data_IF_391073705012
#
_entry.id   IF_391073705012
#
_cell.length_a   1.000
_cell.length_b   1.000
_cell.length_c   1.000
_cell.angle_alpha   90.00
_cell.angle_beta   90.00
_cell.angle_gamma   90.00
#
_symmetry.space_group_name_H-M   'P 1'
#
loop_
_entity.id
_entity.type
_entity.pdbx_description
1 polymer ?
#
# COMPACT_ATOMS: atom_id res chain seq x y z
N UNK A 1 18.01 23.59 -15.49
CA UNK A 1 16.80 23.94 -14.89
C UNK A 1 15.97 23.41 -13.85
N UNK A 2 16.57 23.73 -12.47
CA UNK A 2 16.00 22.86 -11.77
C UNK A 2 14.28 23.80 -11.65
N UNK A 3 13.38 22.74 -12.01
CA UNK A 3 11.46 23.41 -11.37
C UNK A 3 11.47 22.85 -9.81
N UNK A 4 11.40 24.18 -9.43
CA UNK A 4 10.53 23.77 -7.85
C UNK A 4 9.70 23.06 -8.17
N UNK A 5 9.14 22.24 -7.03
CA UNK A 5 7.73 21.78 -7.06
C UNK A 5 7.34 22.57 -5.44
N UNK A 6 7.03 24.09 -6.84
CA UNK A 6 5.90 24.56 -5.30
C UNK A 6 4.44 24.12 -5.25
N UNK A 7 4.47 23.69 -4.24
CA UNK A 7 2.98 23.45 -4.25
C UNK A 7 2.06 24.72 -3.97
N UNK A 8 1.25 24.97 -4.97
CA UNK A 8 0.61 25.84 -5.13
C UNK A 8 -0.81 26.30 -4.37
N UNK A 9 -0.84 27.02 -2.97
CA UNK A 9 -1.40 27.55 -1.86
C UNK A 9 -2.75 27.01 -2.36
N UNK A 10 -3.14 26.22 -3.23
CA UNK A 10 -4.52 25.87 -3.50
C UNK A 10 -5.04 25.15 -1.75
N UNK A 11 -6.03 25.23 -0.84
CA UNK A 11 -5.74 24.94 0.51
C UNK A 11 -6.69 23.43 -0.08
N UNK A 12 -6.00 22.40 -0.27
CA UNK A 12 -6.17 21.02 -0.44
C UNK A 12 -6.95 20.75 1.00
N UNK A 13 -8.01 20.66 1.41
CA UNK A 13 -8.52 20.80 2.34
C UNK A 13 -8.72 19.47 2.63
N UNK A 14 -8.11 19.08 3.94
CA UNK A 14 -7.49 17.74 4.90
C UNK A 14 -9.19 17.21 4.85
N UNK A 15 -9.44 16.20 4.26
CA UNK A 15 -9.36 14.83 4.95
C UNK A 15 -10.79 14.70 5.80
N UNK A 16 -10.67 13.39 5.71
CA UNK A 16 -12.07 12.49 6.23
C UNK A 16 -11.61 12.66 7.41
N UNK A 17 -11.99 12.92 8.79
CA UNK A 17 -12.06 12.38 10.19
C UNK A 17 -12.98 11.28 10.63
N UNK A 18 -12.15 9.86 10.86
CA UNK A 18 -12.97 9.11 11.25
C UNK A 18 -13.14 8.59 12.78
N UNK A 19 -14.32 8.10 13.48
CA UNK A 19 -14.02 7.82 14.93
C UNK A 19 -12.97 6.94 15.16
N UNK A 20 -12.77 6.00 14.54
CA UNK A 20 -11.60 4.94 14.51
C UNK A 20 -10.30 5.44 14.10
N UNK A 21 -9.52 4.79 14.87
CA UNK A 21 -7.82 5.05 14.18
C UNK A 21 -7.96 4.21 12.46
N UNK A 22 -7.08 4.94 12.11
CA UNK A 22 -7.16 4.16 11.07
C UNK A 22 -5.70 3.05 10.93
N UNK A 23 -6.02 2.20 9.97
CA UNK A 23 -5.33 1.01 10.08
C UNK A 23 -4.69 0.94 8.86
N UNK A 24 -5.11 1.30 7.74
CA UNK A 24 -4.79 0.80 6.31
C UNK A 24 -5.34 1.98 4.96
N UNK A 25 -4.63 2.12 4.42
CA UNK A 25 -5.26 2.80 3.31
C UNK A 25 -5.12 1.73 2.07
N UNK A 26 -5.79 1.99 0.99
CA UNK A 26 -5.43 1.52 -0.08
C UNK A 26 -6.92 2.08 -2.04
N UNK A 27 -5.93 2.87 -2.22
CA UNK A 27 -6.75 3.02 -3.42
C UNK A 27 -6.95 1.95 -4.68
N UNK A 28 -8.37 1.91 -5.16
CA UNK A 28 -8.45 0.85 -6.10
C UNK A 28 -8.09 1.38 -7.10
N UNK A 29 -7.37 -0.08 -7.76
CA UNK A 29 -6.53 0.37 -9.35
C UNK A 29 -7.38 -0.60 -10.29
N UNK A 30 -8.64 -1.25 -10.06
CA UNK A 30 -9.70 -1.52 -10.99
C UNK A 30 -9.94 -0.39 -11.73
N UNK A 31 -9.60 -0.36 -13.17
CA UNK A 31 -10.27 0.79 -14.30
C UNK A 31 -11.53 1.36 -14.29
N UNK A 32 -12.23 0.77 -13.79
CA UNK A 32 -13.44 1.11 -13.57
C UNK A 32 -13.58 1.51 -12.32
N UNK A 33 -13.10 1.63 -10.91
CA UNK A 33 -13.18 1.79 -9.64
C UNK A 33 -11.98 2.93 -8.95
N UNK A 34 -11.61 3.36 -10.32
CA UNK A 34 -10.08 4.23 -9.90
C UNK A 34 -10.31 5.38 -9.16
N UNK A 35 -11.80 5.66 -8.86
CA UNK A 35 -12.26 7.16 -8.22
C UNK A 35 -12.12 6.60 -6.74
N UNK A 36 -12.23 5.00 -6.20
CA UNK A 36 -12.19 4.41 -4.85
C UNK A 36 -11.10 4.58 -3.75
N UNK A 37 -11.51 4.90 -2.40
CA UNK A 37 -10.33 4.42 -1.45
C UNK A 37 -11.14 3.94 -1.18
N UNK A 38 -10.25 2.30 -0.16
CA UNK A 38 -10.79 2.00 0.96
C UNK A 38 -9.79 2.39 2.36
N UNK A 39 -10.55 2.75 3.57
CA UNK A 39 -10.04 2.66 4.98
C UNK A 39 -10.38 2.01 5.44
N UNK A 40 -9.49 1.09 6.10
CA UNK A 40 -9.50 0.01 7.24
C UNK A 40 -9.27 0.99 8.50
N UNK A 41 -10.12 0.52 9.49
CA UNK A 41 -10.23 1.03 10.79
C UNK A 41 -9.94 -0.36 11.73
N UNK A 42 -10.41 0.03 13.29
CA UNK A 42 -10.14 -1.36 13.93
C UNK A 42 -11.35 -2.17 13.93
N UNK A 43 -12.25 -1.66 13.58
CA UNK A 43 -13.35 -2.88 13.41
C UNK A 43 -14.20 -3.09 12.00
N UNK A 44 -14.17 -2.00 11.24
CA UNK A 44 -14.87 -1.77 10.07
C UNK A 44 -13.68 -1.88 8.69
N UNK A 45 -13.91 -1.74 7.77
CA UNK A 45 -13.93 -1.24 6.41
C UNK A 45 -14.52 -0.23 5.46
N UNK A 46 -14.14 1.06 5.43
CA UNK A 46 -14.99 2.26 4.72
C UNK A 46 -14.87 2.33 3.45
N UNK A 47 -15.70 2.53 2.24
CA UNK A 47 -15.37 2.84 0.99
C UNK A 47 -15.58 4.26 0.65
N UNK A 48 -14.61 5.11 -0.05
CA UNK A 48 -15.06 6.61 -0.76
C UNK A 48 -14.76 6.37 -1.52
N UNK A 49 -15.84 6.95 -2.64
CA UNK A 49 -15.40 7.81 -3.79
C UNK A 49 -15.05 9.03 -3.98
N UNK A 50 -13.81 9.36 -4.83
CA UNK A 50 -13.14 10.56 -4.37
C UNK A 50 -13.69 11.43 -5.95
N UNK A 51 -13.95 12.91 -5.40
CA UNK A 51 -14.24 13.51 -6.37
C UNK A 51 -13.09 14.88 -6.64
N UNK A 52 -13.07 15.83 -7.53
CA UNK A 52 -12.15 16.49 -7.88
C UNK A 52 -13.06 17.89 -8.71
N UNK A 53 -14.79 17.60 -8.65
CA UNK A 53 -15.68 18.71 -9.20
C UNK A 53 -15.33 20.20 -8.67
N UNK A 54 -14.58 20.11 -7.22
CA UNK A 54 -13.76 21.43 -6.54
C UNK A 54 -12.20 21.72 -6.48
N UNK A 55 -11.63 22.72 -6.67
CA UNK A 55 -10.55 22.90 -6.77
C UNK A 55 -9.93 21.96 -4.96
N UNK A 56 -11.05 21.37 -4.48
CA UNK A 56 -10.34 20.51 -3.08
C UNK A 56 -10.95 19.39 -3.30
N UNK A 57 -10.02 18.18 -2.77
CA UNK A 57 -10.49 16.39 -2.73
C UNK A 57 -11.64 16.27 -2.05
N UNK A 58 -12.59 15.53 -2.44
CA UNK A 58 -13.51 15.80 -1.71
C UNK A 58 -14.11 13.89 -1.77
N UNK A 59 -14.61 13.42 -0.35
CA UNK A 59 -14.56 11.93 -0.16
C UNK A 59 -16.21 11.99 0.18
N UNK A 60 -16.61 11.12 -0.55
CA UNK A 60 -18.13 10.61 -0.35
C UNK A 60 -18.08 9.61 -0.15
N UNK A 61 -18.70 8.96 1.29
CA UNK A 61 -19.55 7.68 1.43
C UNK A 61 -19.76 6.70 0.72
N UNK A 62 -19.84 5.60 0.20
CA UNK A 62 -20.18 4.63 -0.84
C UNK A 62 -20.95 3.42 -0.15
N UNK A 63 -20.08 2.84 0.77
CA UNK A 63 -20.62 1.57 1.86
C UNK A 63 -19.51 1.76 2.81
N UNK A 64 -20.08 0.67 3.88
CA UNK A 64 -18.99 0.21 4.82
C UNK A 64 -19.40 -1.04 5.31
N UNK A 65 -18.68 -1.92 6.03
CA UNK A 65 -18.55 -3.05 5.66
C UNK A 65 -18.54 -3.24 7.70
N UNK A 66 -18.85 -3.52 8.31
CA UNK A 66 -18.35 -4.27 9.91
C UNK A 66 -17.62 -5.66 9.40
N UNK A 67 -16.76 -5.22 10.50
CA UNK A 67 -15.65 -7.23 10.88
C UNK A 67 -16.12 -7.32 12.27
N UNK A 68 -16.30 -6.11 13.02
CA UNK A 68 -15.90 -6.90 14.49
C UNK A 68 -14.62 -7.14 14.98
N UNK A 69 -13.83 -6.87 14.08
CA UNK A 69 -12.07 -7.31 14.43
C UNK A 69 -11.53 -6.72 13.37
N UNK A 70 -10.02 -6.42 14.00
CA UNK A 70 -8.98 -5.60 13.23
C UNK A 70 -8.65 -6.65 11.71
N UNK A 71 -8.88 -5.44 10.64
CA UNK A 71 -8.21 -6.32 9.54
C UNK A 71 -6.77 -6.28 9.59
N UNK A 72 -5.63 -7.55 8.97
CA UNK A 72 -4.28 -7.44 8.86
C UNK A 72 -3.99 -7.03 7.58
N UNK A 73 -4.91 -7.12 6.36
CA UNK A 73 -4.38 -7.31 4.87
C UNK A 73 -6.08 -7.18 4.43
N UNK A 74 -5.63 -6.06 3.01
CA UNK A 74 -7.05 -5.88 2.31
C UNK A 74 -6.62 -6.04 0.83
N UNK A 75 -7.45 -6.31 0.17
CA UNK A 75 -6.98 -6.01 -1.25
C UNK A 75 -8.54 -5.73 -2.38
N UNK A 76 -8.47 -5.08 -3.13
CA UNK A 76 -9.21 -4.60 -3.98
C UNK A 76 -9.74 -5.73 -5.52
N UNK A 77 -10.64 -6.39 -5.53
CA UNK A 77 -11.06 -6.65 -6.77
C UNK A 77 -10.56 -6.09 -7.94
N UNK A 78 -9.91 -6.65 -9.17
CA UNK A 78 -9.97 -6.37 -10.35
C UNK A 78 -11.49 -5.89 -10.87
N UNK A 79 -12.89 -7.01 -10.72
CA UNK A 79 -13.65 -6.62 -11.00
C UNK A 79 -14.58 -5.38 -10.42
N UNK A 80 -14.04 -4.71 -9.18
CA UNK A 80 -14.44 -3.89 -8.53
C UNK A 80 -14.40 -2.12 -10.02
N UNK A 81 -16.44 -1.97 -9.69
CA UNK A 81 -16.53 -0.52 -10.68
C UNK A 81 -17.42 0.14 -9.73
N UNK A 82 -17.63 1.38 -10.40
CA UNK A 82 -18.12 2.73 -9.33
C UNK A 82 -18.73 3.87 -10.40
N UNK A 83 -19.60 3.74 -10.83
CA UNK A 83 -20.92 4.82 -11.22
C UNK A 83 -21.18 5.23 -10.04
N UNK A 84 -21.93 6.58 -10.60
CA UNK A 84 -22.43 7.37 -9.39
C UNK A 84 -24.29 6.88 -9.36
N UNK A 85 -24.99 5.81 -9.82
CA UNK A 85 -26.27 5.08 -10.14
C UNK A 85 -25.83 3.69 -9.98
N UNK A 86 -24.85 3.16 -9.88
CA UNK A 86 -24.79 1.57 -9.99
C UNK A 86 -22.85 1.34 -9.73
N UNK A 87 -22.76 0.49 -8.65
CA UNK A 87 -21.46 0.11 -8.62
C UNK A 87 -21.32 -1.64 -7.62
N UNK A 88 -20.23 -2.25 -8.42
CA UNK A 88 -20.02 -3.68 -7.54
C UNK A 88 -18.47 -3.45 -7.16
N UNK A 89 -18.80 -3.59 -5.86
CA UNK A 89 -17.46 -3.44 -5.07
C UNK A 89 -16.79 -4.59 -4.13
N UNK A 90 -15.92 -5.20 -4.47
CA UNK A 90 -15.56 -6.36 -4.07
C UNK A 90 -14.29 -6.13 -2.91
N UNK A 91 -14.09 -6.44 -2.02
CA UNK A 91 -12.89 -6.27 -1.38
C UNK A 91 -12.34 -8.03 -0.54
N UNK A 92 -11.39 -8.25 -0.65
CA UNK A 92 -10.69 -9.37 -0.13
C UNK A 92 -9.96 -9.14 1.15
N UNK A 93 -10.23 -9.49 2.51
CA UNK A 93 -9.92 -8.80 3.76
C UNK A 93 -9.59 -10.20 4.62
N UNK A 94 -7.95 -10.33 5.01
CA UNK A 94 -7.49 -11.00 6.11
C UNK A 94 -7.76 -9.70 7.38
N UNK A 95 -7.91 -11.38 8.66
CA UNK A 95 -8.34 -10.38 9.69
C UNK A 95 -7.18 -11.04 11.33
N UNK A 96 -7.10 -10.49 11.87
CA UNK A 96 -6.49 -10.85 12.98
C UNK A 96 -6.80 -12.26 13.84
N UNK A 97 -8.06 -12.34 14.07
CA UNK A 97 -8.85 -13.89 14.02
C UNK A 97 -8.51 -14.90 12.83
N UNK A 98 -7.60 -15.01 12.02
CA UNK A 98 -6.97 -15.63 10.56
C UNK A 98 -8.25 -16.49 9.86
N UNK A 99 -8.97 -15.15 9.98
CA UNK A 99 -10.30 -15.48 8.46
C UNK A 99 -9.57 -14.72 7.33
N UNK A 100 -9.92 -15.29 5.87
CA UNK A 100 -10.12 -14.57 4.73
C UNK A 100 -11.65 -14.02 4.56
N UNK A 101 -11.87 -13.49 4.06
CA UNK A 101 -13.04 -12.93 4.29
C UNK A 101 -13.25 -11.84 2.83
N UNK A 102 -14.55 -12.41 1.95
CA UNK A 102 -14.72 -11.52 1.28
C UNK A 102 -16.06 -10.85 1.12
N UNK A 103 -15.91 -9.71 1.12
CA UNK A 103 -16.99 -8.28 1.33
C UNK A 103 -16.92 -7.88 -0.11
N UNK A 104 -18.68 -7.91 0.05
CA UNK A 104 -19.41 -7.12 -1.43
C UNK A 104 -20.38 -6.22 -1.48
N UNK A 105 -20.60 -5.28 -2.20
CA UNK A 105 -21.67 -4.44 -2.32
C UNK A 105 -21.97 -3.66 -3.42
N UNK A 106 -23.21 -4.12 -4.02
CA UNK A 106 -24.12 -3.93 -4.84
C UNK A 106 -25.12 -3.10 -5.24
N UNK A 107 -24.75 -1.94 -5.69
CA UNK A 107 -26.38 -1.33 -6.37
C UNK A 107 -26.51 -1.30 -7.31
N UNK A 108 -27.99 -1.48 -7.65
CA UNK A 108 -28.22 -1.46 -8.78
C UNK A 108 -29.45 -0.40 -8.94
N UNK A 109 -29.76 1.11 -9.36
CA UNK A 109 -30.43 1.77 -9.24
C UNK A 109 -30.79 2.64 -7.51
N UNK A 110 -32.16 1.87 -7.52
CA UNK A 110 -32.29 2.16 -5.54
C UNK A 110 -31.97 1.44 -4.90
N UNK A 111 -31.54 0.03 -5.12
CA UNK A 111 -31.34 -1.17 -4.55
C UNK A 111 -29.84 -1.43 -3.97
N UNK A 112 -29.51 -1.26 -2.93
CA UNK A 112 -28.62 -1.40 -2.46
C UNK A 112 -27.95 -3.13 -1.51
N UNK A 113 -27.09 -3.48 -1.79
CA UNK A 113 -26.82 -5.16 -0.77
C UNK A 113 -25.78 -4.91 -0.54
N UNK A 114 -25.39 -5.59 0.67
CA UNK A 114 -23.80 -5.94 1.24
C UNK A 114 -23.67 -7.19 1.86
N UNK A 115 -22.68 -7.91 1.66
CA UNK A 115 -22.45 -9.07 1.90
C UNK A 115 -20.87 -8.80 2.92
N UNK A 116 -20.82 -9.83 3.96
CA UNK A 116 -19.46 -10.35 4.42
C UNK A 116 -19.28 -11.86 4.48
N UNK A 117 -18.49 -12.99 3.73
CA UNK A 117 -18.47 -14.17 3.52
C UNK A 117 -17.13 -14.21 4.14
N UNK A 118 -17.17 -15.28 5.07
CA UNK A 118 -16.03 -16.18 5.33
C UNK A 118 -15.47 -16.67 3.91
N UNK A 119 -14.13 -16.52 3.53
CA UNK A 119 -13.76 -17.96 2.60
C UNK A 119 -12.87 -19.20 2.95
N UNK A 120 -12.58 -18.66 3.83
CA UNK A 120 -11.12 -19.66 4.39
C UNK A 120 -10.81 -19.19 5.68
N UNK A 121 -9.57 -20.31 6.40
CA UNK A 121 -8.86 -20.00 7.55
C UNK A 121 -7.88 -19.74 7.01
N UNK A 122 -6.79 -18.84 7.85
CA UNK A 122 -5.59 -18.74 7.39
C UNK A 122 -4.40 -19.03 7.94
N UNK A 123 -5.02 -20.14 9.05
CA UNK A 123 -4.31 -20.91 10.02
C UNK A 123 -3.01 -19.86 10.33
N UNK A 124 -2.67 -18.73 9.94
CA UNK A 124 -1.23 -18.03 10.55
C UNK A 124 -1.70 -16.40 10.49
N UNK A 125 -1.18 -15.45 10.72
CA UNK A 125 -1.68 -14.26 10.66
C UNK A 125 -1.20 -13.69 9.50
N UNK A 126 -1.89 -13.25 8.63
CA UNK A 126 -1.78 -12.47 7.29
C UNK A 126 -0.83 -11.15 7.72
N UNK A 127 -0.03 -11.01 6.66
CA UNK A 127 0.88 -9.60 6.87
C UNK A 127 0.73 -8.69 6.01
N UNK A 128 0.50 -9.36 4.76
CA UNK A 128 -0.01 -8.77 3.35
C UNK A 128 -1.16 -9.63 2.10
N UNK A 129 -1.54 -8.64 1.50
CA UNK A 129 -2.85 -9.32 0.91
C UNK A 129 -2.53 -9.25 -0.47
N UNK A 130 -2.94 -9.74 -1.66
CA UNK A 130 -3.13 -8.92 -2.73
C UNK A 130 -3.67 -10.09 -3.67
N UNK A 131 -4.70 -9.61 -4.43
CA UNK A 131 -5.74 -10.14 -5.31
C UNK A 131 -4.79 -10.09 -6.90
N UNK A 132 -5.43 -10.93 -7.50
CA UNK A 132 -4.25 -11.10 -9.20
C UNK A 132 -5.52 -10.21 -9.51
N UNK A 133 -4.88 -9.21 -10.29
CA UNK A 133 -5.44 -8.58 -11.54
C UNK A 133 -5.33 -8.73 -12.94
N UNK A 134 -4.57 -10.27 -13.13
CA UNK A 134 -4.35 -10.50 -14.79
C UNK A 134 -5.36 -11.22 -14.95
N UNK A 135 -5.82 -10.69 -16.85
CA UNK A 135 -7.01 -11.40 -17.10
C UNK A 135 -6.76 -12.78 -17.40
N UNK A 136 -8.04 -13.85 -16.73
CA UNK A 136 -7.87 -14.95 -16.52
C UNK A 136 -7.70 -15.49 -15.90
N UNK A 137 -6.97 -15.05 -14.34
CA UNK A 137 -6.68 -14.95 -13.14
C UNK A 137 -7.38 -14.34 -12.26
N UNK A 138 -8.24 -13.81 -12.02
CA UNK A 138 -9.00 -12.80 -11.50
C UNK A 138 -9.67 -13.80 -10.10
N UNK A 139 -10.05 -14.95 -10.07
CA UNK A 139 -10.28 -16.04 -9.43
C UNK A 139 -8.79 -15.90 -8.18
N UNK A 140 -7.84 -15.68 -8.49
CA UNK A 140 -6.51 -15.87 -7.71
C UNK A 140 -6.45 -15.04 -6.65
N UNK A 141 -5.93 -15.17 -5.19
CA UNK A 141 -5.40 -13.97 -4.16
C UNK A 141 -3.98 -14.96 -3.57
N UNK A 142 -3.43 -13.98 -3.45
CA UNK A 142 -1.94 -14.36 -2.40
C UNK A 142 -2.33 -13.48 -1.52
N UNK A 143 -1.64 -14.23 -0.11
CA UNK A 143 -0.97 -13.69 0.94
C UNK A 143 0.17 -13.81 1.87
N UNK A 144 0.92 -13.28 1.93
CA UNK A 144 1.82 -13.09 3.36
C UNK A 144 1.49 -13.86 4.03
N UNK A 145 2.08 -14.48 4.94
CA UNK A 145 1.85 -14.84 6.26
C UNK A 145 3.24 -14.89 7.20
N UNK A 146 3.38 -14.67 8.08
CA UNK A 146 3.86 -14.53 9.53
C UNK A 146 4.67 -15.84 10.21
N UNK A 147 4.10 -16.67 9.39
CA UNK A 147 5.04 -18.51 9.84
C UNK A 147 5.84 -18.50 8.56
N UNK A 148 6.01 -17.47 7.59
CA UNK A 148 6.98 -17.80 6.63
C UNK A 148 6.47 -18.31 5.21
N UNK A 149 5.02 -18.07 5.47
CA UNK A 149 4.40 -19.24 4.20
C UNK A 149 3.62 -17.96 3.01
N UNK A 150 3.90 -17.77 2.32
CA UNK A 150 2.85 -17.51 0.99
C UNK A 150 1.49 -18.58 0.69
N UNK A 151 0.69 -17.88 0.83
CA UNK A 151 -0.36 -18.72 0.55
C UNK A 151 -1.15 -18.42 -0.86
N UNK A 152 -1.30 -19.47 -1.61
CA UNK A 152 -2.28 -18.95 -2.98
C UNK A 152 -3.76 -19.51 -3.02
N UNK A 153 -5.16 -18.51 -2.66
CA UNK A 153 -6.16 -19.31 -3.17
C UNK A 153 -6.45 -19.25 -4.16
N UNK A 154 -7.40 -20.32 -5.22
CA UNK A 154 -8.25 -20.50 -5.57
C UNK A 154 -9.21 -19.85 -5.01
N UNK A 155 -9.70 -18.49 -4.93
CA UNK A 155 -11.12 -18.37 -4.76
C UNK A 155 -12.44 -19.67 -4.72
N UNK A 156 -12.41 -19.84 -5.94
CA UNK A 156 -13.84 -20.79 -6.09
C UNK A 156 -13.43 -22.30 -6.05
N UNK A 157 -11.97 -22.84 -5.49
CA UNK A 157 -11.73 -23.77 -5.38
C UNK A 157 -10.66 -23.90 -4.05
N UNK A 158 -9.27 -24.36 -4.49
CA UNK A 158 -8.33 -24.63 -3.21
C UNK A 158 -7.21 -23.86 -2.56
N UNK A 159 -6.54 -24.13 -1.83
CA UNK A 159 -5.13 -23.39 -1.85
C UNK A 159 -3.90 -23.92 -1.76
N UNK A 160 -2.82 -23.38 -2.33
CA UNK A 160 -1.30 -23.80 -2.83
C UNK A 160 -0.36 -22.88 -1.15
N UNK A 161 0.48 -23.49 -0.83
CA UNK A 161 1.20 -23.48 0.27
C UNK A 161 2.71 -23.21 -0.06
N UNK A 162 3.12 -22.24 -0.34
CA UNK A 162 5.10 -21.88 -0.40
C UNK A 162 5.21 -21.72 0.68
N UNK A 163 6.79 -22.43 1.37
CA UNK A 163 7.50 -21.91 2.44
C UNK A 163 8.81 -21.17 2.14
N UNK A 164 8.95 -20.19 2.73
CA UNK A 164 10.34 -19.27 2.85
C UNK A 164 10.70 -19.44 4.03
N UNK A 165 12.16 -19.01 4.51
CA UNK A 165 12.81 -18.89 5.11
C UNK A 165 12.41 -18.34 6.48
N UNK A 166 11.73 -16.98 6.17
CA UNK A 166 11.14 -16.61 7.21
C UNK A 166 10.18 -15.56 7.31
N UNK A 167 9.39 -14.96 8.20
CA UNK A 167 8.14 -14.29 7.99
C UNK A 167 8.33 -13.41 6.48
N UNK A 168 6.95 -13.75 6.15
CA UNK A 168 6.66 -12.83 4.52
C UNK A 168 5.85 -11.33 4.85
N UNK A 169 6.51 -10.67 4.80
CA UNK A 169 6.07 -9.07 4.90
C UNK A 169 5.45 -8.52 3.64
N UNK A 170 5.22 -9.12 2.39
CA UNK A 170 4.24 -8.39 1.40
C UNK A 170 4.59 -9.17 0.06
N UNK A 171 3.33 -9.31 -0.11
CA UNK A 171 3.02 -10.29 -1.41
C UNK A 171 2.80 -9.04 -2.86
N UNK A 172 3.04 -9.23 -3.83
CA UNK A 172 2.55 -8.97 -5.01
C UNK A 172 2.40 -9.65 -6.62
N UNK A 173 1.32 -9.64 -7.06
CA UNK A 173 1.22 -10.12 -8.19
C UNK A 173 1.98 -9.08 -9.21
N UNK A 174 2.61 -9.62 -10.21
CA UNK A 174 3.50 -8.90 -11.67
C UNK A 174 2.57 -8.20 -12.45
N UNK A 175 2.56 -6.77 -12.81
CA UNK A 175 1.32 -6.50 -13.28
C UNK A 175 1.39 -6.65 -14.60
N UNK A 176 2.55 -7.33 -14.91
CA UNK A 176 2.65 -7.82 -16.48
C UNK A 176 2.29 -9.14 -16.90
N UNK A 177 3.32 -9.85 -15.80
CA UNK A 177 3.57 -11.42 -15.99
C UNK A 177 2.46 -12.17 -15.29
N UNK A 178 1.43 -12.89 -15.51
CA UNK A 178 0.72 -13.52 -14.88
C UNK A 178 1.06 -14.77 -13.87
N UNK A 179 1.93 -15.04 -14.27
CA UNK A 179 2.36 -16.23 -13.59
C UNK A 179 3.62 -16.06 -12.66
N UNK A 180 4.16 -14.42 -12.47
CA UNK A 180 5.27 -13.91 -11.40
C UNK A 180 4.62 -13.72 -9.93
N UNK A 181 4.32 -13.63 -8.95
CA UNK A 181 4.42 -13.53 -7.96
C UNK A 181 5.64 -12.78 -7.05
N UNK A 182 5.98 -11.43 -6.63
CA UNK A 182 6.60 -10.91 -5.79
C UNK A 182 6.33 -11.41 -3.76
N UNK A 183 7.40 -12.18 -3.50
CA UNK A 183 7.12 -11.63 -2.33
C UNK A 183 8.60 -11.29 -1.12
N UNK A 184 8.34 -10.58 -0.45
CA UNK A 184 9.83 -9.84 0.86
C UNK A 184 9.57 -10.63 1.82
N UNK A 185 10.56 -11.70 2.38
CA UNK A 185 11.06 -11.79 3.39
C UNK A 185 11.71 -10.72 4.70
N UNK A 186 11.24 -10.78 6.04
CA UNK A 186 11.75 -10.23 6.76
C UNK A 186 13.26 -10.35 6.74
N UNK A 187 13.82 -11.29 6.00
CA UNK A 187 15.17 -11.44 6.24
C UNK A 187 15.49 -10.32 5.73
N UNK A 188 14.63 -10.07 4.54
CA UNK A 188 15.64 -8.58 3.50
C UNK A 188 15.68 -9.26 2.39
N UNK A 189 15.42 -10.53 1.81
CA UNK A 189 15.33 -11.26 0.79
C UNK A 189 13.78 -11.11 0.02
N UNK A 190 14.02 -10.80 -1.02
CA UNK A 190 12.82 -10.84 -2.08
C UNK A 190 12.97 -12.07 -3.20
N UNK A 191 11.66 -12.61 -3.60
CA UNK A 191 11.68 -13.92 -4.24
C UNK A 191 10.57 -13.41 -5.23
N UNK A 192 10.89 -13.52 -6.77
CA UNK A 192 10.11 -14.18 -7.44
C UNK A 192 9.34 -15.18 -7.51
N UNK A 193 8.11 -15.41 -7.41
CA UNK A 193 7.86 -16.85 -7.42
C UNK A 193 6.74 -17.49 -9.13
N UNK A 194 7.24 -18.34 -9.68
CA UNK A 194 6.41 -18.94 -10.58
C UNK A 194 5.01 -19.54 -10.06
N UNK A 195 3.90 -19.17 -10.09
CA UNK A 195 3.05 -19.94 -9.13
C UNK A 195 2.32 -20.58 -10.41
N UNK A 196 2.42 -20.71 -11.35
CA UNK A 196 1.69 -21.39 -12.37
C UNK A 196 2.32 -22.07 -13.40
N UNK A 197 3.84 -22.97 -12.40
CA UNK A 197 4.41 -23.83 -12.84
C UNK A 197 3.65 -25.08 -13.30
N UNK A 198 4.33 -25.83 -14.44
CA UNK A 198 3.37 -26.92 -14.70
C UNK A 198 2.97 -28.08 -14.40
N UNK A 199 3.52 -28.39 -12.96
CA UNK A 199 3.55 -29.64 -12.16
C UNK A 199 2.52 -29.02 -10.90
N UNK A 200 1.86 -28.00 -10.74
CA UNK A 200 0.82 -27.31 -9.84
C UNK A 200 1.48 -26.62 -9.02
N UNK A 201 2.82 -26.95 -8.63
CA UNK A 201 3.46 -26.45 -7.03
C UNK A 201 4.22 -25.16 -7.23
N UNK A 202 4.38 -24.03 -6.90
CA UNK A 202 4.96 -23.06 -6.35
C UNK A 202 6.79 -22.92 -6.08
N UNK A 203 7.03 -22.08 -7.44
CA UNK A 203 8.50 -22.35 -7.82
C UNK A 203 8.95 -20.99 -7.73
N UNK A 204 10.72 -20.97 -7.19
CA UNK A 204 11.38 -19.21 -6.71
C UNK A 204 11.84 -19.64 -7.78
N UNK A 205 11.52 -18.45 -8.89
CA UNK A 205 11.89 -18.43 -10.17
C UNK A 205 13.61 -17.37 -10.40
N UNK A 206 13.24 -16.74 -9.47
CA UNK A 206 14.42 -15.39 -9.04
C UNK A 206 14.46 -15.25 -7.53
N UNK A 207 15.75 -15.03 -7.28
CA UNK A 207 15.48 -14.01 -5.67
C UNK A 207 16.94 -12.87 -6.10
N UNK A 208 16.23 -11.71 -5.27
CA UNK A 208 17.20 -10.87 -4.69
C UNK A 208 16.94 -10.14 -3.54
N UNK A 209 18.12 -9.01 -2.85
CA UNK A 209 18.61 -8.32 -1.93
C UNK A 209 19.25 -7.88 -2.00
N UNK A 210 19.18 -6.85 -0.74
CA UNK A 210 20.60 -6.03 0.04
C UNK A 210 21.47 -6.76 0.76
N UNK A 211 22.68 -6.36 0.46
CA UNK A 211 24.04 -7.04 1.42
C UNK A 211 24.01 -6.24 2.36
N UNK A 212 23.65 -5.33 2.90
CA UNK A 212 24.01 -4.68 4.16
C UNK A 212 22.91 -5.17 4.89
N UNK A 213 21.70 -5.24 4.35
CA UNK A 213 20.21 -5.70 5.17
C UNK A 213 20.17 -6.94 6.07
N UNK A 214 20.74 -7.74 5.13
CA UNK A 214 21.09 -9.25 5.83
C UNK A 214 21.75 -9.64 7.03
N UNK A 215 22.22 -8.76 6.86
CA UNK A 215 23.30 -8.96 8.11
C UNK A 215 22.69 -8.11 9.44
N UNK A 216 22.15 -6.92 9.21
CA UNK A 216 21.45 -6.36 10.20
C UNK A 216 20.12 -6.60 10.96
N UNK A 217 19.34 -7.67 10.40
CA UNK A 217 17.74 -8.01 10.70
C UNK A 217 17.28 -9.48 11.27
N UNK A 218 18.42 -10.21 11.55
CA UNK A 218 18.18 -11.45 12.04
C UNK A 218 17.78 -11.15 13.72
N UNK A 219 17.58 -9.91 14.32
CA UNK A 219 16.96 -10.06 15.53
C UNK A 219 15.33 -9.14 15.42
N UNK A 220 15.43 -8.60 14.89
CA UNK A 220 14.10 -7.63 14.47
C UNK A 220 12.83 -8.16 13.98
N UNK A 221 12.00 -7.90 15.02
CA UNK A 221 10.56 -8.59 14.16
C UNK A 221 10.01 -7.25 13.82
N UNK A 222 9.58 -7.00 12.63
CA UNK A 222 8.97 -6.04 11.74
C UNK A 222 7.37 -6.57 11.37
N UNK A 223 6.78 -5.65 11.98
CA UNK A 223 5.22 -6.00 11.91
C UNK A 223 4.77 -4.96 10.30
N UNK A 224 5.66 -4.90 8.99
CA UNK A 224 5.61 -4.34 7.90
C UNK A 224 4.18 -4.49 7.29
N UNK A 225 3.08 -3.98 6.91
CA UNK A 225 2.24 -4.53 5.50
C UNK A 225 2.67 -3.82 4.62
N UNK A 226 2.81 -4.16 3.46
CA UNK A 226 3.35 -3.99 2.66
C UNK A 226 4.67 -2.82 2.06
N UNK A 227 5.81 -3.92 2.57
CA UNK A 227 7.30 -3.38 2.38
C UNK A 227 7.77 -3.68 0.85
N UNK A 228 6.92 -4.21 0.34
CA UNK A 228 7.25 -4.14 -1.20
C UNK A 228 6.67 -3.78 -2.20
N UNK A 229 6.41 -3.15 -3.08
CA UNK A 229 5.78 -2.75 -4.05
C UNK A 229 6.10 -3.01 -6.05
N UNK A 230 5.61 -3.09 -6.57
CA UNK A 230 5.71 -3.17 -8.34
C UNK A 230 5.35 -1.70 -8.46
N UNK A 231 6.57 -1.48 -9.65
CA UNK A 231 6.10 -0.26 -10.38
C UNK A 231 5.46 -0.80 -11.73
N UNK A 232 3.87 0.11 -11.49
CA UNK A 232 3.17 -0.33 -12.25
C UNK A 232 3.27 -0.05 -13.88
N UNK A 233 4.10 1.25 -14.36
CA UNK A 233 4.48 1.24 -15.76
C UNK A 233 5.43 0.29 -16.19
N UNK A 234 7.01 0.39 -15.26
CA UNK A 234 7.82 -0.54 -15.27
C UNK A 234 7.69 -2.04 -14.32
N UNK A 235 6.96 -2.99 -15.49
CA UNK A 235 7.40 -4.19 -14.68
C UNK A 235 8.05 -4.18 -13.59
N UNK A 236 9.46 -4.19 -14.35
CA UNK A 236 11.02 -4.68 -14.33
C UNK A 236 11.53 -4.43 -12.99
N UNK A 237 11.16 -3.21 -12.62
CA UNK A 237 11.45 -2.44 -11.48
C UNK A 237 10.34 -3.26 -9.92
N UNK A 238 11.05 -3.30 -8.93
CA UNK A 238 10.64 -3.35 -7.83
C UNK A 238 11.13 -2.51 -6.57
N UNK A 239 10.39 -2.15 -5.54
CA UNK A 239 10.66 -1.04 -4.50
C UNK A 239 10.33 -1.62 -3.45
N UNK A 240 11.37 -1.64 -1.81
CA UNK A 240 10.97 -1.98 -0.72
C UNK A 240 11.52 -1.23 0.48
N UNK A 241 10.64 -1.32 1.62
CA UNK A 241 11.18 -0.37 2.69
C UNK A 241 11.75 -2.25 3.88
N UNK A 242 12.85 -2.30 3.77
CA UNK A 242 13.45 -3.08 4.69
C UNK A 242 14.18 -1.99 6.29
N UNK A 243 13.32 -2.53 7.19
CA UNK A 243 13.91 -1.33 8.31
C UNK A 243 13.65 0.05 8.04
N UNK A 244 14.77 1.08 8.02
CA UNK A 244 15.45 2.19 7.78
C UNK A 244 15.58 2.38 6.47
N UNK A 245 16.07 1.09 5.77
CA UNK A 245 16.73 1.56 4.58
C UNK A 245 15.54 1.07 3.17
N UNK A 246 15.78 1.75 2.28
CA UNK A 246 14.52 1.53 1.01
C UNK A 246 15.70 1.31 -0.41
N UNK A 247 15.35 -0.24 -1.08
CA UNK A 247 16.03 -0.19 -2.38
C UNK A 247 14.81 -0.20 -3.45
N UNK A 248 15.40 0.33 -4.54
CA UNK A 248 14.76 -0.59 -5.92
C UNK A 248 15.63 -0.98 -6.32
N UNK A 249 14.98 -2.28 -6.93
CA UNK A 249 15.62 -3.18 -8.12
C UNK A 249 15.42 -3.30 -9.46
N UNK A 250 16.10 -3.38 -10.72
CA UNK A 250 15.37 -4.14 -11.95
C UNK A 250 15.69 -5.19 -11.46
N UNK A 251 14.77 -5.93 -11.85
CA UNK A 251 14.74 -7.67 -10.92
C UNK A 251 15.58 -8.34 -12.43
N UNK A 252 15.48 -7.97 -13.85
CA UNK A 252 15.81 -8.39 -14.72
C UNK A 252 17.29 -8.26 -14.78
N UNK A 253 17.66 -6.97 -14.24
CA UNK A 253 19.44 -6.75 -14.72
C UNK A 253 20.34 -7.57 -13.52
N UNK A 254 19.62 -7.21 -12.27
CA UNK A 254 20.40 -7.64 -11.01
C UNK A 254 19.82 -8.17 -10.11
N UNK A 255 20.47 -8.84 -9.52
CA UNK A 255 20.18 -9.27 -7.23
C UNK A 255 19.99 -7.96 -6.46
N UNK A 256 21.23 -7.52 -7.01
CA UNK A 256 21.43 -5.82 -5.92
C UNK A 256 20.35 -4.63 -6.54
N UNK A 257 20.48 -3.60 -5.96
CA UNK A 257 19.74 -2.57 -5.88
C UNK A 257 20.05 -1.83 -6.54
N UNK A 258 19.70 -1.34 -8.01
CA UNK A 258 19.86 0.10 -8.62
C UNK A 258 20.03 1.25 -7.69
N UNK A 259 18.96 1.57 -7.28
CA UNK A 259 18.47 2.47 -6.00
C UNK A 259 18.67 2.19 -4.40
N UNK A 260 19.18 2.79 -3.72
CA UNK A 260 19.22 2.40 -2.31
C UNK A 260 19.79 4.09 -1.09
N UNK A 261 18.87 4.02 -0.50
CA UNK A 261 19.23 4.94 1.02
C UNK A 261 18.71 4.74 1.81
N UNK A 262 19.03 5.62 3.07
CA UNK A 262 18.60 4.98 4.60
C UNK A 262 17.90 6.11 5.13
N UNK A 263 16.56 6.10 5.70
CA UNK A 263 16.08 7.06 6.25
C UNK A 263 16.33 7.26 7.45
N UNK A 264 16.75 8.29 8.50
CA UNK A 264 17.52 9.04 9.22
C UNK A 264 16.83 8.28 10.53
N UNK A 265 15.37 8.12 10.68
CA UNK A 265 15.28 7.68 12.06
C UNK A 265 14.75 5.89 12.08
N UNK A 266 15.11 5.87 13.27
CA UNK A 266 14.75 4.06 13.42
C UNK A 266 12.94 3.81 13.37
N UNK A 267 12.94 2.73 12.43
CA UNK A 267 11.45 2.16 11.95
C UNK A 267 11.17 1.26 12.38
N UNK A 268 10.26 1.11 13.05
CA UNK A 268 9.78 -0.35 13.24
C UNK A 268 8.45 -0.56 12.49
N UNK A 269 7.90 0.02 11.76
CA UNK A 269 7.08 -0.27 10.45
C UNK A 269 7.03 1.11 9.34
N UNK A 270 6.60 -0.09 8.40
CA UNK A 270 7.06 1.69 6.70
C UNK A 270 6.61 0.33 5.45
N UNK A 271 6.62 1.30 4.91
CA UNK A 271 6.77 0.53 3.50
C UNK A 271 6.73 1.27 2.15
N UNK A 272 6.70 1.30 1.09
CA UNK A 272 7.25 2.05 -0.23
C UNK A 272 5.92 1.40 -1.39
N UNK A 273 5.94 2.19 -1.82
CA UNK A 273 4.58 2.76 -3.23
C UNK A 273 4.78 3.52 -4.18
N UNK A 274 5.08 2.83 -5.13
CA UNK A 274 5.01 3.48 -6.58
C UNK A 274 4.12 4.24 -6.61
N UNK A 275 4.03 5.47 -7.69
CA UNK A 275 2.69 6.51 -7.80
C UNK A 275 2.54 5.77 -9.09
N UNK A 276 1.12 5.26 -8.94
CA UNK A 276 0.59 4.42 -10.95
C UNK A 276 0.65 5.39 -11.82
N UNK A 277 0.64 6.28 -11.74
CA UNK A 277 0.77 7.93 -12.99
C UNK A 277 1.69 8.61 -13.02
N UNK A 278 2.45 8.47 -12.72
CA UNK A 278 4.11 8.59 -13.10
C UNK A 278 5.15 8.17 -12.11
N UNK A 279 5.75 7.36 -13.59
CA UNK A 279 7.04 6.29 -13.11
C UNK A 279 8.13 6.70 -12.39
N UNK A 280 8.12 8.23 -12.64
CA UNK A 280 9.71 8.69 -11.48
C UNK A 280 9.34 9.13 -10.29
N UNK A 281 7.94 8.69 -9.73
CA UNK A 281 7.46 8.80 -8.05
C UNK A 281 7.14 7.72 -7.49
N UNK A 282 8.09 7.71 -6.31
CA UNK A 282 7.45 6.70 -5.36
C UNK A 282 7.73 7.48 -3.87
N UNK A 283 6.70 6.85 -3.13
CA UNK A 283 6.52 7.29 -1.46
C UNK A 283 7.20 6.09 -0.53
N UNK A 284 7.69 6.76 0.16
CA UNK A 284 8.35 5.51 1.45
C UNK A 284 7.64 6.25 3.16
N UNK A 285 7.02 5.42 4.37
CA UNK A 285 6.86 6.22 4.88
C UNK A 285 7.45 4.80 6.00
N UNK A 286 7.82 5.78 7.04
CA UNK A 286 8.01 5.06 7.60
C UNK A 286 7.78 5.79 9.85
N UNK A 287 7.21 4.31 10.15
CA UNK A 287 7.04 4.86 11.36
C UNK A 287 7.80 4.21 12.50
N UNK A 288 8.32 5.82 13.72
CA UNK A 288 9.11 5.62 14.49
C UNK A 288 8.57 5.86 15.57
N UNK A 289 9.09 5.93 17.02
CA UNK A 289 8.41 6.12 18.33
C UNK A 289 8.55 7.53 18.59
N UNK A 290 8.78 8.07 17.72
CA UNK A 290 8.53 9.66 18.16
C UNK A 290 8.06 10.54 17.01
N UNK A 291 8.02 10.45 15.33
CA UNK A 291 7.05 10.87 14.54
C UNK A 291 7.08 10.05 13.69
N UNK A 292 5.56 10.07 12.43
CA UNK A 292 5.78 9.03 11.36
C UNK A 292 6.01 10.13 10.11
N UNK A 293 7.25 9.56 9.62
CA UNK A 293 7.82 10.50 9.09
C UNK A 293 6.75 9.67 7.09
N UNK A 294 6.87 10.64 6.42
CA UNK A 294 6.52 9.80 4.69
C UNK A 294 7.51 11.21 3.87
N UNK A 295 8.25 10.20 2.89
CA UNK A 295 9.29 10.81 1.89
C UNK A 295 8.70 10.12 1.14
N UNK A 296 8.99 11.57 -0.03
CA UNK A 296 8.57 11.12 -1.72
C UNK A 296 9.64 11.44 -2.58
N UNK A 297 10.25 10.64 -3.02
CA UNK A 297 11.18 10.54 -4.02
C UNK A 297 11.29 10.39 -5.11
N UNK A 298 11.95 11.15 -6.15
CA UNK A 298 12.13 11.04 -7.89
C UNK A 298 12.99 10.17 -8.25
N UNK A 299 12.78 8.75 -8.80
CA UNK A 299 13.61 7.94 -9.37
C UNK A 299 14.52 7.86 -10.10
N UNK A 300 14.32 9.80 -10.71
CA UNK A 300 15.46 10.09 -12.20
C UNK A 300 16.62 10.45 -11.14
N UNK A 301 16.41 10.82 -9.89
CA UNK A 301 17.57 11.27 -9.16
C UNK A 301 18.14 9.98 -8.35
N UNK A 302 18.54 8.85 -8.58
CA UNK A 302 18.94 7.76 -7.65
C UNK A 302 19.86 7.94 -6.34
N UNK A 303 21.32 9.04 -6.93
CA UNK A 303 21.79 9.13 -6.25
C UNK A 303 22.29 10.57 -5.99
N UNK A 304 21.15 11.23 -5.29
CA UNK A 304 20.64 12.35 -4.75
C UNK A 304 19.21 12.94 -4.72
N UNK A 305 18.15 11.84 -4.25
CA UNK A 305 16.76 11.81 -4.07
C UNK A 305 16.12 13.20 -3.42
N UNK A 306 15.47 13.92 -4.46
CA UNK A 306 14.58 14.92 -3.50
C UNK A 306 13.41 14.33 -2.60
N UNK A 307 14.12 13.91 -1.25
CA UNK A 307 12.55 13.51 -0.62
C UNK A 307 12.20 14.62 -0.21
N UNK A 308 10.53 14.97 -0.35
CA UNK A 308 9.91 15.79 0.52
C UNK A 308 9.65 15.23 1.91
N UNK A 309 10.34 15.71 2.65
CA UNK A 309 9.90 15.42 4.36
C UNK A 309 8.48 16.01 4.68
N UNK A 310 7.61 15.01 4.79
CA UNK A 310 5.90 15.94 5.21
C UNK A 310 5.91 15.36 6.54
N UNK A 311 5.67 16.72 7.30
CA UNK A 311 6.17 16.17 8.92
C UNK A 311 4.47 16.40 9.26
N UNK A 312 3.97 15.43 9.34
CA UNK A 312 1.90 15.51 9.86
C UNK A 312 2.18 16.88 11.49
N UNK A 313 1.99 18.11 11.29
CA UNK A 313 1.70 18.74 12.34
C UNK A 313 0.20 18.93 12.78
N UNK A 314 0.59 19.24 13.70
CA UNK A 314 -1.80 19.04 14.35
C UNK A 314 -1.50 19.98 15.57
N UNK A 315 -2.94 20.39 15.64
CA UNK A 315 -4.25 20.18 15.23
C UNK A 315 -3.95 20.99 13.73
N UNK A 316 -4.47 20.25 12.89
CA UNK A 316 -4.84 20.65 11.48
C UNK A 316 -5.32 22.79 11.88
N UNK A 317 -4.62 23.64 11.45
CA UNK A 317 -5.04 24.60 11.30
C UNK A 317 -5.51 24.06 9.08
N UNK A 318 -6.06 25.06 8.29
CA UNK A 318 -6.15 25.01 7.16
C UNK A 318 -5.19 26.05 6.95
N UNK A 319 -4.14 25.46 6.28
CA UNK A 319 -3.13 26.54 5.85
C UNK A 319 -2.08 25.70 4.82
N UNK A 320 -1.50 26.14 4.15
CA UNK A 320 -0.69 25.53 2.60
C UNK A 320 0.00 24.46 3.65
N UNK A 321 0.16 23.28 3.48
CA UNK A 321 1.36 22.56 3.25
C UNK A 321 2.83 23.46 3.12
N UNK A 322 3.43 23.94 3.94
CA UNK A 322 4.66 24.34 3.35
C UNK A 322 5.69 22.87 3.22
N UNK A 323 5.81 22.63 2.09
CA UNK A 323 7.09 21.39 1.32
C UNK A 323 7.97 22.49 1.77
N UNK A 324 9.36 22.35 3.03
CA UNK A 324 10.08 22.94 3.17
C UNK A 324 11.44 22.03 2.34
N UNK A 325 11.91 22.53 1.55
CA UNK A 325 13.41 21.44 0.47
C UNK A 325 14.59 22.07 1.25
N UNK A 326 14.89 22.89 2.13
CA UNK A 326 15.79 23.36 2.45
C UNK A 326 16.56 22.48 3.70
N UNK A 327 16.00 21.44 4.33
CA UNK A 327 16.56 20.37 5.32
C UNK A 327 16.82 21.15 6.83
N UNK A 328 15.98 22.39 6.56
CA UNK A 328 16.23 22.62 8.04
C UNK A 328 15.07 22.56 9.28
N UNK A 329 15.13 22.21 10.23
CA UNK A 329 13.98 21.82 11.00
C UNK A 329 13.14 22.96 11.69
N UNK A 330 12.11 22.79 10.97
CA UNK A 330 11.19 23.34 11.30
C UNK A 330 10.62 23.38 12.73
N UNK A 331 10.48 23.72 14.06
CA UNK A 331 9.90 22.89 14.65
C UNK A 331 8.37 22.39 14.31
N UNK A 332 8.95 21.11 14.51
CA UNK A 332 7.28 20.08 14.69
C UNK A 332 6.63 20.21 15.89
N UNK A 333 5.54 20.44 15.91
CA UNK A 333 4.60 20.06 16.99
C UNK A 333 4.71 18.90 17.13
N UNK A 334 4.79 18.01 18.12
CA UNK A 334 4.94 16.60 18.30
C UNK A 334 3.02 16.29 18.19
N UNK A 335 2.80 15.37 17.85
CA UNK A 335 1.32 14.59 17.73
C UNK A 335 1.60 13.60 19.07
N UNK A 336 0.61 13.38 19.73
CA UNK A 336 0.77 12.29 21.04
C UNK A 336 1.80 11.03 20.36
N UNK A 337 2.37 10.12 20.60
CA UNK A 337 3.17 8.96 20.22
C UNK A 337 2.14 7.50 20.06
N UNK A 338 0.81 8.19 20.25
CA UNK A 338 -0.37 7.40 19.60
C UNK A 338 -0.70 7.11 18.63
N UNK A 339 -0.44 8.22 17.29
CA UNK A 339 -1.29 8.30 16.31
C UNK A 339 0.02 8.68 15.01
N UNK A 340 0.64 7.21 14.72
CA UNK A 340 1.16 7.49 13.69
C UNK A 340 0.97 7.12 12.32
N UNK A 341 1.22 7.61 11.08
CA UNK A 341 0.80 7.40 10.24
C UNK A 341 1.17 5.68 10.09
N UNK A 342 0.19 4.93 9.75
CA UNK A 342 0.25 2.98 9.62
C UNK A 342 0.10 2.94 7.92
N UNK A 343 -0.11 3.79 6.91
CA UNK A 343 -0.28 2.82 6.13
C UNK A 343 -0.34 4.30 4.85
N UNK A 344 0.29 4.24 3.65
CA UNK A 344 0.47 5.32 2.97
C UNK A 344 -0.34 4.39 1.66
N UNK A 345 -0.81 5.25 0.18
CA UNK A 345 -1.16 4.47 -0.95
C UNK A 345 -1.42 6.13 -1.96
N UNK A 346 -1.02 5.77 -3.40
CA UNK A 346 -0.72 6.46 -4.08
C UNK A 346 -2.51 6.56 -5.04
N UNK A 347 -3.18 7.63 -5.15
CA UNK A 347 -4.83 7.75 -5.96
C UNK A 347 -4.29 7.07 -7.81
N UNK A 348 -5.16 5.98 -7.88
CA UNK A 348 -4.85 5.38 -9.43
C UNK A 348 -4.91 6.25 -10.50
N UNK A 349 -5.50 7.82 -10.02
CA UNK A 349 -5.93 8.69 -11.20
C UNK A 349 -5.36 10.06 -11.26
N UNK A 350 -4.72 10.90 -11.57
CA UNK A 350 -4.08 12.22 -11.59
C UNK A 350 -5.72 13.07 -11.16
N UNK A 351 -5.80 13.98 -9.72
CA UNK A 351 -6.27 14.90 -10.08
C UNK A 351 -5.72 16.53 -10.16
N UNK A 352 -6.68 16.60 -11.45
CA UNK A 352 -6.71 18.05 -11.74
C UNK A 352 -5.04 17.63 -13.09
N UNK A 353 -4.00 18.65 -12.13
CA UNK A 353 -2.58 18.52 -12.32
C UNK A 353 -1.33 17.55 -12.04
N UNK A 354 -2.04 17.40 -10.82
CA UNK A 354 -1.04 16.46 -9.65
C UNK A 354 -1.67 15.28 -9.42
N UNK A 355 -0.19 14.86 -8.89
CA UNK A 355 -0.77 13.01 -8.58
C UNK A 355 -0.86 13.20 -6.79
N UNK A 356 -1.39 12.40 -6.54
CA UNK A 356 -1.97 12.63 -4.78
C UNK A 356 -1.77 11.31 -4.33
N UNK A 357 -1.07 11.87 -3.31
CA UNK A 357 -0.63 10.51 -2.00
C UNK A 357 -1.68 10.59 -0.84
N UNK A 358 -2.32 9.28 -0.58
CA UNK A 358 -2.92 9.40 0.35
C UNK A 358 -2.84 8.96 1.36
N UNK A 359 -2.65 9.76 2.81
CA UNK A 359 -1.82 9.04 3.91
C UNK A 359 -2.63 9.13 5.15
N UNK A 360 -2.56 8.12 6.48
CA UNK A 360 -3.19 8.14 7.46
C UNK A 360 -2.17 8.37 8.49
N UNK A 361 -2.69 9.62 9.48
CA UNK A 361 -2.25 9.87 10.83
C UNK A 361 -3.45 9.75 11.80
N UNK A 362 -3.47 8.70 12.56
CA UNK A 362 -4.56 8.26 13.09
C UNK A 362 -5.83 8.22 12.93
N UNK A 363 -6.84 9.01 12.95
CA UNK A 363 -8.14 9.23 12.64
C UNK A 363 -8.26 9.90 11.23
N UNK A 364 -7.26 10.47 10.81
CA UNK A 364 -7.44 11.06 9.76
C UNK A 364 -6.85 10.66 8.15
N UNK A 365 -7.60 11.23 6.96
CA UNK A 365 -6.73 10.66 5.75
C UNK A 365 -6.43 12.15 5.62
N UNK A 366 -5.05 12.30 4.81
CA UNK A 366 -4.80 13.41 4.63
C UNK A 366 -4.21 13.25 3.13
N UNK A 367 -4.61 13.80 2.11
CA UNK A 367 -4.34 13.76 0.76
C UNK A 367 -2.63 14.88 0.42
N UNK A 368 -2.12 14.52 -0.16
CA UNK A 368 -0.95 15.05 -0.38
C UNK A 368 -0.43 15.21 -1.93
N UNK A 369 -0.77 16.68 -2.03
CA UNK A 369 -1.13 16.52 -4.06
C UNK A 369 0.57 16.69 -3.89
N UNK A 370 1.14 16.26 -5.00
CA UNK A 370 2.32 16.04 -5.95
C UNK A 370 2.30 16.21 -7.08
N UNK A 371 3.39 17.02 -7.55
CA UNK A 371 3.38 18.25 -8.55
C UNK A 371 4.27 17.35 -9.95
#
# INVERSE_FOLDING_TARGET
>A
MSIPLQARSGAWQPALELLEPISLVRCCTSPLGRNLCMIVTETAVHVYATSDESPNLSFEPVTSFFLGCRATGASWSPSTQHASTAWRIEILVATETNELRLLESVRQGSEASTSNKKLADTYARVTDLAWCASPGYESYAAAACSDGTVRLWDLEGGCRTHYLNSAVLSVAFHPKVPKLLLAMESSGVGYLLDWLASDGEVRTAASFHEPITLGAHATQHYEAQGAAAWQAQDADMVGALLGTRWCVWNVREASVPVASGQLHQPSVHGGLRFCPTNSRLFAVFAHGSMTPAVHIFDSAFPASPRGIDVHAQTPFRPGPVSLDTTGVAGTAATLPSAYGAQSIDWMSRRMAAYDVLLVDVGRHLVPIPVA
#
